data_IF_743742068885
#
_entry.id   IF_743742068885
#
_cell.length_a   1.000
_cell.length_b   1.000
_cell.length_c   1.000
_cell.angle_alpha   90.00
_cell.angle_beta   90.00
_cell.angle_gamma   90.00
#
_symmetry.space_group_name_H-M   'P 1'
#
loop_
_entity.id
_entity.type
_entity.pdbx_description
1 polymer ?
#
# COMPACT_ATOMS: atom_id res chain seq x y z
N UNK A 1 14.32 27.12 -3.90
CA UNK A 1 12.84 26.73 -2.75
C UNK A 1 13.03 27.18 -1.88
N UNK A 2 14.60 27.96 -1.43
CA UNK A 2 14.82 28.49 -0.10
C UNK A 2 14.87 29.89 0.24
N UNK A 3 14.42 30.67 -0.92
CA UNK A 3 14.31 31.81 -1.78
C UNK A 3 12.96 32.69 -0.66
N UNK A 4 12.10 31.85 -1.08
CA UNK A 4 10.75 32.01 -0.52
C UNK A 4 10.44 31.87 1.14
N UNK A 5 11.40 31.25 1.94
CA UNK A 5 11.70 31.11 3.02
C UNK A 5 12.36 32.22 3.80
N UNK A 6 12.96 32.54 3.18
CA UNK A 6 13.85 33.80 3.21
C UNK A 6 13.06 35.66 3.53
N UNK A 7 12.28 35.20 2.26
CA UNK A 7 11.59 36.36 1.79
C UNK A 7 10.25 36.05 3.24
N UNK A 8 9.85 35.42 3.74
CA UNK A 8 9.02 35.09 4.77
C UNK A 8 9.27 35.53 6.38
N UNK A 9 10.74 35.34 6.29
CA UNK A 9 11.47 36.25 7.73
C UNK A 9 12.26 34.90 8.74
N UNK A 10 12.30 33.68 7.95
CA UNK A 10 12.52 32.22 8.30
C UNK A 10 14.24 33.23 8.58
N UNK A 11 14.67 32.37 10.04
CA UNK A 11 16.51 32.79 10.21
C UNK A 11 17.15 31.61 9.27
N UNK A 12 18.32 32.14 9.01
CA UNK A 12 19.34 30.90 7.66
C UNK A 12 19.84 30.10 8.73
N UNK A 13 19.66 30.09 10.20
CA UNK A 13 20.63 28.94 11.01
C UNK A 13 19.83 28.08 11.42
N UNK A 14 18.23 28.31 11.04
CA UNK A 14 17.19 27.41 11.34
C UNK A 14 16.77 26.51 9.92
N UNK A 15 17.21 27.29 9.08
CA UNK A 15 16.59 26.79 7.55
C UNK A 15 17.33 25.87 7.38
N UNK A 16 18.70 25.98 7.66
CA UNK A 16 19.88 25.61 7.43
C UNK A 16 20.31 23.96 8.03
N UNK A 17 19.57 23.98 9.01
CA UNK A 17 19.35 22.55 9.90
C UNK A 17 18.09 21.77 9.45
N UNK A 18 17.16 22.70 9.41
CA UNK A 18 15.61 21.71 8.55
C UNK A 18 16.19 21.15 7.29
N UNK A 19 17.12 21.37 6.41
CA UNK A 19 17.14 21.28 5.06
C UNK A 19 18.65 20.11 4.89
N UNK A 20 18.91 20.10 6.07
CA UNK A 20 20.24 18.75 6.29
C UNK A 20 19.53 17.65 6.62
N UNK A 21 18.38 18.22 7.57
CA UNK A 21 17.45 17.22 8.38
C UNK A 21 16.70 16.25 7.15
N UNK A 22 16.17 17.03 6.23
CA UNK A 22 15.09 16.96 5.43
C UNK A 22 15.67 15.63 3.89
N UNK A 23 17.26 16.40 3.22
CA UNK A 23 18.20 15.57 2.95
C UNK A 23 18.60 14.43 3.77
N UNK A 24 19.07 14.25 5.23
CA UNK A 24 19.24 12.77 5.58
C UNK A 24 18.45 11.69 5.72
N UNK A 25 16.87 12.51 5.83
CA UNK A 25 15.38 11.53 5.95
C UNK A 25 15.61 11.08 4.34
N UNK A 26 15.47 11.57 3.34
CA UNK A 26 15.30 11.37 1.88
C UNK A 26 16.86 10.75 2.07
N UNK A 27 17.74 10.39 2.11
CA UNK A 27 18.66 9.65 1.58
C UNK A 27 18.60 7.98 2.30
N UNK A 28 17.98 8.52 3.45
CA UNK A 28 17.54 7.11 4.43
C UNK A 28 16.17 6.21 3.31
N UNK A 29 15.47 6.87 3.28
CA UNK A 29 13.82 6.54 2.66
C UNK A 29 14.63 5.76 1.37
N UNK A 30 15.64 6.63 0.11
CA UNK A 30 16.22 6.23 -0.93
C UNK A 30 16.81 4.73 -0.73
N UNK A 31 18.03 4.50 0.25
CA UNK A 31 18.39 3.65 0.45
C UNK A 31 17.57 2.39 0.88
N UNK A 32 16.29 2.11 1.72
CA UNK A 32 15.43 1.63 1.73
C UNK A 32 14.49 1.16 1.09
N UNK A 33 14.08 1.64 0.10
CA UNK A 33 13.54 0.94 -1.39
C UNK A 33 14.04 0.14 -1.84
N UNK A 34 13.93 -1.11 -1.18
CA UNK A 34 14.29 -2.67 -2.02
C UNK A 34 12.80 -2.57 -2.60
N UNK A 35 12.95 -3.16 -3.93
CA UNK A 35 11.86 -3.14 -4.84
C UNK A 35 10.64 -4.38 -4.78
N UNK A 36 10.46 -4.47 -3.17
CA UNK A 36 9.34 -5.62 -2.89
C UNK A 36 8.26 -5.37 -3.69
N UNK A 37 8.01 -6.12 -4.04
CA UNK A 37 6.85 -6.17 -4.87
C UNK A 37 5.13 -6.60 -4.20
N UNK A 38 4.00 -5.51 -4.14
CA UNK A 38 3.27 -5.67 -3.20
C UNK A 38 2.41 -6.46 -3.54
N UNK A 39 1.37 -7.36 -2.27
CA UNK A 39 0.35 -8.23 -2.70
C UNK A 39 -0.75 -7.29 -2.17
N UNK A 40 -1.81 -6.91 -3.09
CA UNK A 40 -3.23 -6.60 -2.78
C UNK A 40 -4.01 -7.51 -2.90
N UNK A 41 -4.41 -7.16 -1.27
CA UNK A 41 -6.00 -7.97 -0.31
C UNK A 41 -7.13 -7.57 -0.37
N UNK A 42 -8.07 -7.81 -0.46
CA UNK A 42 -9.33 -7.35 -0.18
C UNK A 42 -9.19 -7.13 1.53
N UNK A 43 -9.37 -6.05 2.10
CA UNK A 43 -9.20 -6.19 3.85
C UNK A 43 -11.40 -6.64 3.85
N UNK A 44 -11.34 -7.93 4.75
CA UNK A 44 -12.60 -8.13 5.26
C UNK A 44 -12.35 -8.09 6.75
N UNK A 45 -13.72 -7.39 7.26
CA UNK A 45 -13.87 -6.89 9.27
C UNK A 45 -13.58 -8.36 10.01
N UNK A 46 -14.10 -9.97 9.33
CA UNK A 46 -13.88 -10.98 9.97
C UNK A 46 -12.89 -11.80 9.77
N UNK A 47 -11.59 -11.18 8.89
CA UNK A 47 -10.39 -11.90 8.97
C UNK A 47 -9.32 -10.47 9.19
N UNK A 48 -8.69 -9.76 10.05
CA UNK A 48 -7.86 -8.88 10.26
C UNK A 48 -6.71 -9.74 10.05
N UNK A 49 -6.62 -11.10 10.35
CA UNK A 49 -5.32 -11.73 10.48
C UNK A 49 -5.33 -12.60 9.15
N UNK A 50 -5.99 -11.99 8.03
CA UNK A 50 -4.95 -12.95 7.00
C UNK A 50 -3.76 -12.23 6.81
N UNK A 51 -3.64 -11.39 6.95
CA UNK A 51 -1.55 -10.33 6.91
C UNK A 51 -0.91 -11.46 7.64
N UNK A 52 -1.41 -11.42 8.81
CA UNK A 52 -0.37 -12.98 9.71
C UNK A 52 -0.54 -14.12 9.01
N UNK A 53 -1.43 -14.61 8.55
CA UNK A 53 -1.53 -15.94 8.28
C UNK A 53 -0.78 -16.51 6.88
N UNK A 54 -0.79 -15.22 6.11
CA UNK A 54 -0.28 -15.10 4.97
C UNK A 54 1.63 -15.02 5.17
N UNK A 55 1.94 -14.35 5.84
CA UNK A 55 3.00 -14.17 6.36
C UNK A 55 3.60 -15.40 6.93
N UNK A 56 3.08 -15.92 7.91
CA UNK A 56 3.00 -17.04 8.77
C UNK A 56 3.40 -18.09 7.74
N UNK A 57 2.74 -18.62 6.63
CA UNK A 57 2.24 -19.69 5.85
C UNK A 57 3.15 -19.55 4.54
N UNK A 58 3.63 -18.37 4.27
CA UNK A 58 4.85 -18.01 3.02
C UNK A 58 5.24 -19.02 2.51
N UNK A 59 6.23 -19.80 3.43
CA UNK A 59 7.00 -21.02 3.16
C UNK A 59 6.37 -22.33 2.36
N UNK A 60 4.81 -22.36 2.52
CA UNK A 60 3.97 -23.31 1.65
C UNK A 60 3.42 -22.48 0.17
N UNK A 61 3.42 -21.50 0.38
CA UNK A 61 3.01 -20.42 -0.55
C UNK A 61 4.43 -20.36 -2.12
N UNK A 62 5.31 -20.12 -1.28
CA UNK A 62 6.62 -20.27 -2.13
C UNK A 62 7.25 -21.37 -2.61
N UNK A 63 6.37 -23.07 -1.87
CA UNK A 63 6.31 -23.75 -2.48
C UNK A 63 5.64 -24.92 -4.20
N UNK A 64 5.24 -23.23 -4.56
CA UNK A 64 4.63 -24.15 -5.95
C UNK A 64 5.55 -23.38 -6.69
N UNK A 65 5.66 -23.30 -8.02
CA UNK A 65 7.02 -23.54 -8.63
C UNK A 65 6.22 -22.07 -9.94
N UNK A 66 5.34 -21.32 -9.26
CA UNK A 66 4.91 -20.22 -10.18
C UNK A 66 4.89 -19.04 -9.26
N UNK A 67 4.81 -19.26 -8.04
CA UNK A 67 5.31 -18.36 -7.21
C UNK A 67 6.47 -17.33 -7.20
N UNK A 68 7.73 -18.04 -7.31
CA UNK A 68 9.33 -17.59 -7.02
C UNK A 68 9.26 -17.02 -8.70
N UNK A 69 8.66 -17.44 -9.72
CA UNK A 69 8.94 -16.26 -10.96
C UNK A 69 8.07 -14.80 -10.98
N UNK A 70 6.74 -14.90 -9.94
CA UNK A 70 6.44 -13.74 -10.38
C UNK A 70 7.12 -12.93 -8.45
N UNK A 71 7.14 -13.55 -7.66
CA UNK A 71 7.82 -13.14 -6.43
C UNK A 71 8.76 -13.40 -6.28
N UNK A 72 10.32 -12.77 -6.12
CA UNK A 72 11.29 -13.24 -5.54
C UNK A 72 11.73 -13.21 -4.01
N UNK A 73 10.62 -12.30 -3.57
CA UNK A 73 11.15 -11.91 -2.17
C UNK A 73 9.67 -12.05 -1.34
N UNK A 74 9.04 -12.15 -0.39
CA UNK A 74 8.45 -11.99 0.48
C UNK A 74 7.64 -10.79 0.20
N UNK A 75 6.05 -10.73 -1.19
CA UNK A 75 5.37 -9.38 -1.15
C UNK A 75 5.09 -8.54 -0.01
N UNK A 76 5.11 -7.20 0.24
CA UNK A 76 4.41 -6.54 1.07
C UNK A 76 2.39 -6.84 1.35
N UNK A 77 2.43 -7.03 1.87
CA UNK A 77 0.49 -7.29 2.40
C UNK A 77 0.22 -6.03 2.15
N UNK A 78 -0.65 -5.56 1.24
CA UNK A 78 -2.00 -4.78 1.29
C UNK A 78 -3.32 -4.98 1.57
N UNK A 79 -3.59 -3.78 1.85
CA UNK A 79 -5.48 -3.94 1.64
C UNK A 79 -5.84 -3.02 0.95
N UNK A 80 -6.76 -3.62 -0.02
CA UNK A 80 -7.32 -2.71 -1.24
C UNK A 80 -8.22 -1.82 -0.20
N UNK A 81 -8.39 -0.93 -0.49
CA UNK A 81 -9.76 0.53 -0.12
C UNK A 81 -11.06 -0.13 -0.67
N UNK A 82 -12.25 -0.40 0.42
CA UNK A 82 -13.29 -0.58 -0.24
C UNK A 82 -13.73 0.13 -0.74
N UNK A 83 -15.36 0.39 -1.95
CA UNK A 83 -15.51 1.64 -2.51
C UNK A 83 -16.46 2.07 -1.48
N UNK A 84 -16.57 3.74 -1.29
CA UNK A 84 -17.12 4.67 -0.97
C UNK A 84 -17.98 4.78 -1.45
N UNK A 85 -19.18 5.59 -1.16
CA UNK A 85 -20.26 5.90 -1.75
C UNK A 85 -20.17 6.90 -3.00
N UNK A 86 -18.88 7.63 -3.46
CA UNK A 86 -18.87 8.69 -4.05
C UNK A 86 -17.67 7.55 -5.07
N UNK A 87 -17.34 6.54 -5.36
CA UNK A 87 -16.86 5.81 -5.95
C UNK A 87 -18.06 4.84 -6.62
N UNK A 88 -18.98 4.76 -6.29
CA UNK A 88 -19.91 4.09 -6.76
C UNK A 88 -21.09 4.73 -7.17
N UNK A 89 -20.71 5.82 -6.91
CA UNK A 89 -21.58 7.23 -7.93
C UNK A 89 -21.33 8.13 -8.32
N UNK A 90 -20.15 7.98 -8.74
CA UNK A 90 -18.95 8.81 -9.75
C UNK A 90 -19.02 8.40 -11.00
N UNK A 91 -18.89 7.24 -10.92
CA UNK A 91 -18.28 6.36 -11.91
C UNK A 91 -19.24 4.91 -11.96
N UNK A 92 -20.59 5.42 -12.84
CA UNK A 92 -21.18 4.38 -12.78
C UNK A 92 -20.69 2.88 -13.34
N UNK A 93 -20.68 1.81 -12.35
CA UNK A 93 -19.93 0.77 -12.39
C UNK A 93 -20.55 -0.03 -13.61
N UNK A 94 -19.86 -0.46 -14.50
CA UNK A 94 -20.22 -1.68 -15.31
C UNK A 94 -20.72 -3.27 -14.27
N UNK A 95 -19.98 -3.61 -13.49
CA UNK A 95 -19.85 -4.44 -12.68
C UNK A 95 -20.68 -4.56 -11.18
N UNK A 96 -21.86 -3.83 -11.26
CA UNK A 96 -22.57 -4.24 -10.21
C UNK A 96 -23.79 -4.48 -9.91
N UNK A 97 -23.82 -5.40 -11.59
CA UNK A 97 -25.09 -6.57 -11.93
C UNK A 97 -24.06 -8.17 -11.70
N UNK A 98 -22.87 -7.96 -11.35
CA UNK A 98 -21.98 -9.68 -11.67
C UNK A 98 -22.15 -9.95 -9.57
N UNK A 99 -22.58 -9.31 -8.59
CA UNK A 99 -22.61 -9.88 -7.19
C UNK A 99 -23.64 -10.61 -6.69
N UNK A 100 -25.05 -10.37 -7.62
CA UNK A 100 -26.12 -11.10 -6.89
C UNK A 100 -26.27 -12.06 -6.92
N UNK A 101 -25.75 -12.84 -8.26
CA UNK A 101 -25.56 -14.19 -8.62
C UNK A 101 -24.66 -15.17 -7.94
N UNK A 102 -24.26 -14.98 -6.87
CA UNK A 102 -22.95 -15.91 -6.33
C UNK A 102 -23.62 -15.94 -4.58
N UNK A 103 -25.12 -15.92 -4.73
CA UNK A 103 -25.45 -16.10 -3.20
C UNK A 103 -26.19 -17.72 -3.53
N UNK A 104 -25.49 -18.94 -3.07
CA UNK A 104 -26.56 -19.87 -2.50
C UNK A 104 -27.51 -20.19 -2.13
N UNK A 105 -29.10 -20.15 -2.40
CA UNK A 105 -30.07 -20.07 -1.45
C UNK A 105 -29.89 -21.41 -1.02
N UNK A 106 -29.09 -21.16 0.54
CA UNK A 106 -29.79 -22.53 1.11
C UNK A 106 -31.15 -22.30 2.04
N UNK A 107 -32.08 -23.25 1.62
CA UNK A 107 -33.33 -23.09 2.38
C UNK A 107 -33.19 -24.79 2.77
#
# INVERSE_FOLDING_TARGET
>A
MTERFLERGYQRPILDKALIEEKLHRVQKEASITQRMFFPTTFHRSSPQISSIIRNNWRILAADDTLPKVFQEQPLICFKRNRNLKDLLVYTDPNLRDTEKNTPLNR
#
